data_IF_308334137901
#
_entry.id   IF_308334137901
#
_cell.length_a   1.000
_cell.length_b   1.000
_cell.length_c   1.000
_cell.angle_alpha   90.00
_cell.angle_beta   90.00
_cell.angle_gamma   90.00
#
_symmetry.space_group_name_H-M   'P 1'
#
loop_
_entity.id
_entity.type
_entity.pdbx_description
1 polymer ?
#
# COMPACT_ATOMS: atom_id res chain seq x y z
N UNK A 1 20.94 4.75 -0.99
CA UNK A 1 20.32 5.44 -0.43
C UNK A 1 19.27 5.04 -0.69
N UNK A 2 18.36 5.38 0.80
CA UNK A 2 16.93 5.10 1.04
C UNK A 2 15.92 6.26 0.37
N UNK A 3 15.15 5.52 -1.07
CA UNK A 3 14.23 6.26 -1.33
C UNK A 3 12.94 6.44 -0.33
N UNK A 4 13.11 7.85 -0.21
CA UNK A 4 11.62 8.14 0.45
C UNK A 4 10.83 8.34 -0.42
N UNK A 5 9.99 7.26 -0.14
CA UNK A 5 8.54 6.93 -1.53
C UNK A 5 7.70 6.35 -0.30
N UNK A 6 6.28 6.49 -0.37
CA UNK A 6 5.04 6.16 0.02
C UNK A 6 4.40 5.85 -1.25
N UNK A 7 4.61 4.00 -0.90
CA UNK A 7 3.79 3.29 -2.34
C UNK A 7 2.02 3.16 -1.90
N UNK A 8 1.48 3.53 -2.35
CA UNK A 8 -0.12 3.84 -2.69
C UNK A 8 -0.48 2.27 -3.17
N UNK A 9 -1.26 1.28 -3.15
CA UNK A 9 -1.44 -0.14 -3.97
C UNK A 9 -2.80 0.09 -3.30
N UNK A 10 -3.28 -0.21 -4.58
CA UNK A 10 -4.98 -0.54 -4.75
C UNK A 10 -5.34 -1.34 -6.11
N UNK A 11 -6.19 -2.26 -5.22
CA UNK A 11 -6.21 -3.36 -6.27
C UNK A 11 -7.87 -3.54 -7.05
N UNK A 12 -8.61 -2.77 -6.08
CA UNK A 12 -9.87 -2.41 -6.43
C UNK A 12 -10.67 -1.95 -7.61
N UNK A 13 -10.14 -0.99 -7.81
CA UNK A 13 -10.68 0.12 -8.71
C UNK A 13 -9.20 0.33 -10.18
N UNK A 14 -9.89 0.48 -11.41
CA UNK A 14 -8.55 1.27 -11.97
C UNK A 14 -8.69 2.91 -11.26
N UNK A 15 -7.57 3.09 -11.41
CA UNK A 15 -7.05 4.66 -10.89
C UNK A 15 -7.67 5.83 -11.00
N UNK A 16 -8.82 6.12 -10.99
CA UNK A 16 -9.66 7.64 -11.37
C UNK A 16 -8.65 8.48 -10.47
N UNK A 17 -9.01 9.50 -11.71
CA UNK A 17 -8.45 11.15 -10.80
C UNK A 17 -8.52 11.48 -9.53
N UNK A 18 -10.07 11.33 -9.09
CA UNK A 18 -11.04 11.34 -8.03
C UNK A 18 -10.46 10.46 -6.91
N UNK A 19 -10.09 8.89 -7.20
CA UNK A 19 -9.99 7.56 -6.55
C UNK A 19 -8.32 8.16 -6.28
N UNK A 20 -7.60 8.75 -7.01
CA UNK A 20 -5.99 8.85 -6.79
C UNK A 20 -5.83 9.74 -6.07
N UNK A 21 -6.56 11.25 -5.89
CA UNK A 21 -6.17 12.41 -5.41
C UNK A 21 -7.00 11.95 -3.58
N UNK A 22 -7.86 10.83 -3.54
CA UNK A 22 -8.34 10.85 -2.23
C UNK A 22 -7.40 9.43 -1.52
N UNK A 23 -6.90 9.01 -2.27
CA UNK A 23 -5.73 8.05 -1.46
C UNK A 23 -4.73 9.14 -1.35
N UNK A 24 -4.15 9.96 -2.15
CA UNK A 24 -3.03 10.86 -1.96
C UNK A 24 -3.29 11.68 -0.39
N UNK A 25 -4.55 11.99 -0.08
CA UNK A 25 -5.14 12.66 1.23
C UNK A 25 -5.17 11.78 2.00
N UNK A 26 -5.10 10.47 2.44
CA UNK A 26 -5.49 9.68 3.25
C UNK A 26 -3.60 9.27 3.68
N UNK A 27 -2.94 8.88 2.24
CA UNK A 27 -1.58 9.31 2.75
C UNK A 27 -0.88 10.29 3.26
N UNK A 28 -1.10 11.75 2.96
CA UNK A 28 -0.56 12.62 3.70
C UNK A 28 -1.38 12.62 5.25
N UNK A 29 -1.97 12.32 5.50
CA UNK A 29 -2.69 12.09 7.21
C UNK A 29 -1.71 11.41 8.08
N UNK A 30 -1.36 9.63 7.37
CA UNK A 30 -0.57 8.81 7.62
C UNK A 30 0.41 8.88 7.81
N UNK A 31 0.88 9.91 6.81
CA UNK A 31 2.47 10.12 6.90
C UNK A 31 2.82 11.39 8.23
N UNK A 32 1.53 12.62 8.00
CA UNK A 32 1.56 13.48 9.42
C UNK A 32 1.40 12.85 10.82
N UNK A 33 0.76 11.83 10.51
CA UNK A 33 0.34 10.84 12.29
C UNK A 33 0.97 9.69 12.23
N UNK A 34 2.59 9.00 11.70
CA UNK A 34 3.18 8.30 11.49
C UNK A 34 4.63 9.27 12.26
N UNK A 35 4.76 10.21 11.68
CA UNK A 35 6.12 11.29 12.27
C UNK A 35 5.57 12.02 13.69
N UNK A 36 3.86 12.62 13.74
CA UNK A 36 3.84 12.26 15.20
C UNK A 36 3.84 11.72 16.16
N UNK A 37 3.90 9.99 15.57
CA UNK A 37 3.64 9.05 16.77
C UNK A 37 5.76 8.64 16.80
N UNK A 38 6.25 8.80 15.96
CA UNK A 38 7.84 8.84 15.93
C UNK A 38 7.95 9.39 16.93
N UNK A 39 7.95 10.85 16.77
CA UNK A 39 8.21 12.33 17.67
C UNK A 39 8.00 11.96 19.04
N UNK A 40 7.05 12.30 19.20
CA UNK A 40 6.67 11.31 20.56
C UNK A 40 6.69 10.33 21.52
N UNK A 41 7.07 9.28 20.48
CA UNK A 41 7.39 7.96 21.45
C UNK A 41 9.67 7.76 21.17
N UNK A 42 10.23 8.01 19.68
CA UNK A 42 10.79 7.81 19.91
C UNK A 42 11.89 9.13 19.74
N UNK A 43 11.89 9.80 20.57
CA UNK A 43 12.98 11.03 20.56
C UNK A 43 14.09 11.20 20.27
N UNK A 44 14.91 10.20 20.17
CA UNK A 44 16.28 10.00 19.73
C UNK A 44 16.38 9.73 18.21
N UNK A 45 15.49 9.41 17.93
CA UNK A 45 15.59 9.22 16.24
C UNK A 45 14.98 10.58 15.55
N UNK A 46 16.69 10.80 14.72
CA UNK A 46 16.27 11.88 13.76
C UNK A 46 15.72 11.34 12.44
N UNK A 47 14.30 11.59 12.58
CA UNK A 47 13.67 11.24 10.94
C UNK A 47 13.02 12.73 10.42
N UNK A 48 12.93 12.21 8.99
CA UNK A 48 13.21 13.32 7.90
C UNK A 48 11.84 13.52 7.50
N UNK A 49 10.79 14.48 7.64
CA UNK A 49 9.19 14.01 7.06
C UNK A 49 9.03 14.76 5.50
N UNK A 50 10.54 15.47 5.25
CA UNK A 50 10.56 15.98 4.01
C UNK A 50 10.80 15.86 2.41
N UNK A 51 9.65 16.04 1.70
CA UNK A 51 10.59 15.50 0.28
C UNK A 51 10.05 13.75 -0.03
N UNK A 52 9.22 13.25 0.80
CA UNK A 52 8.67 12.05 0.61
C UNK A 52 7.90 12.04 -0.89
N UNK A 53 7.83 10.87 -1.74
CA UNK A 53 7.25 11.21 -3.22
C UNK A 53 5.99 9.79 -3.01
N UNK A 54 4.97 10.41 -3.56
CA UNK A 54 4.00 9.04 -4.04
C UNK A 54 4.13 8.46 -5.18
N UNK A 55 3.94 7.11 -4.63
CA UNK A 55 3.83 6.40 -6.10
C UNK A 55 2.63 5.35 -5.96
N UNK A 56 2.21 5.30 -7.22
CA UNK A 56 0.90 4.49 -8.11
C UNK A 56 1.73 3.64 -8.79
N UNK A 57 2.14 2.40 -8.16
CA UNK A 57 2.78 1.35 -9.29
C UNK A 57 1.47 0.53 -9.63
N UNK A 58 1.75 -0.04 -10.87
CA UNK A 58 0.66 -0.59 -11.61
C UNK A 58 1.47 -2.26 -11.27
N UNK A 59 0.58 -3.12 -10.11
CA UNK A 59 1.68 -3.94 -9.55
C UNK A 59 0.49 -5.36 -9.97
N UNK A 60 -0.68 -5.02 -10.92
CA UNK A 60 -1.93 -5.71 -11.11
C UNK A 60 -1.96 -6.09 -12.52
N UNK A 61 -2.27 -7.60 -12.95
CA UNK A 61 -2.86 -7.88 -14.04
C UNK A 61 -4.22 -7.48 -14.39
N UNK A 62 -5.06 -7.49 -13.15
CA UNK A 62 -6.19 -7.62 -13.27
C UNK A 62 -6.99 -6.53 -12.32
N UNK A 63 -8.25 -6.45 -12.63
CA UNK A 63 -9.01 -5.26 -11.31
C UNK A 63 -9.75 -6.11 -10.73
N UNK A 64 -9.70 -6.60 -9.42
CA UNK A 64 -10.87 -7.47 -8.59
C UNK A 64 -11.59 -5.99 -8.00
N UNK A 65 -12.68 -7.29 -7.99
CA UNK A 65 -13.90 -6.76 -6.89
C UNK A 65 -13.73 -6.54 -5.78
N UNK A 66 -14.82 -5.15 -5.32
CA UNK A 66 -14.22 -5.22 -3.89
C UNK A 66 -14.78 -5.85 -2.97
N UNK A 67 -15.87 -6.80 -3.15
CA UNK A 67 -15.88 -7.51 -2.04
C UNK A 67 -14.31 -8.72 -1.43
N UNK A 68 -13.49 -8.87 -2.44
CA UNK A 68 -12.01 -9.53 -2.59
C UNK A 68 -10.83 -8.46 -2.07
N UNK A 69 -10.95 -7.24 -1.79
CA UNK A 69 -10.41 -5.98 -1.47
C UNK A 69 -9.11 -6.49 -0.48
N UNK A 70 -9.73 -7.19 0.77
CA UNK A 70 -9.22 -7.05 2.22
C UNK A 70 -8.29 -8.42 1.49
N UNK A 71 -8.71 -9.87 0.63
CA UNK A 71 -7.56 -10.60 0.35
C UNK A 71 -6.36 -9.78 -0.71
N UNK A 72 -6.82 -8.69 -1.40
CA UNK A 72 -6.04 -8.64 -2.18
C UNK A 72 -4.84 -7.45 -1.53
N UNK A 73 -5.06 -6.70 -0.42
CA UNK A 73 -4.55 -6.15 0.31
C UNK A 73 -3.81 -6.52 1.03
N UNK A 74 -4.22 -8.38 1.68
CA UNK A 74 -3.23 -8.90 2.27
C UNK A 74 -2.22 -9.19 1.20
N UNK A 75 -2.23 -9.99 0.31
CA UNK A 75 -1.55 -10.40 -0.77
C UNK A 75 -0.28 -9.09 -1.31
N UNK A 76 -1.03 -8.14 -1.43
CA UNK A 76 0.03 -7.21 -1.53
C UNK A 76 0.78 -6.95 -0.24
N UNK A 77 0.18 -7.05 1.05
CA UNK A 77 1.01 -6.55 2.23
C UNK A 77 2.38 -7.63 2.60
N UNK A 78 1.79 -8.74 1.76
CA UNK A 78 2.87 -9.69 2.12
C UNK A 78 4.27 -10.23 0.96
N UNK A 79 3.75 -9.75 -0.07
CA UNK A 79 4.60 -9.96 -1.28
C UNK A 79 5.10 -8.70 -1.83
N UNK A 80 4.58 -7.44 -1.54
CA UNK A 80 5.29 -6.69 -1.52
C UNK A 80 6.78 -6.48 -1.25
N UNK A 81 7.74 -6.10 -2.54
CA UNK A 81 9.11 -5.72 -1.34
C UNK A 81 9.60 -4.70 -1.73
N UNK A 82 8.97 -3.51 -2.29
CA UNK A 82 9.49 -2.22 -1.62
C UNK A 82 9.35 -1.59 -3.58
N UNK A 83 9.78 -2.97 -4.41
CA UNK A 83 9.21 -2.33 -5.70
C UNK A 83 8.20 -2.85 -7.01
N UNK A 84 8.12 -4.22 -6.83
CA UNK A 84 7.42 -5.21 -7.04
C UNK A 84 6.53 -6.30 -6.01
N UNK A 85 5.99 -6.92 -6.61
CA UNK A 85 5.24 -7.76 -6.05
C UNK A 85 6.14 -9.22 -6.47
N UNK A 86 6.83 -9.67 -5.32
CA UNK A 86 7.32 -11.11 -5.31
C UNK A 86 6.38 -12.02 -6.29
N UNK A 87 5.13 -12.44 -5.85
CA UNK A 87 3.83 -13.13 -6.76
C UNK A 87 2.86 -12.03 -6.92
N UNK A 88 3.06 -12.42 -8.33
CA UNK A 88 1.85 -11.39 -9.21
C UNK A 88 0.35 -11.42 -8.72
N UNK A 89 -0.35 -10.69 -8.11
CA UNK A 89 -1.62 -10.73 -7.81
C UNK A 89 -2.62 -11.35 -8.71
N UNK A 90 -3.17 -12.50 -8.34
CA UNK A 90 -3.88 -13.41 -10.00
C UNK A 90 -5.11 -13.36 -9.22
N UNK A 91 -6.26 -13.98 -9.91
CA UNK A 91 -7.53 -14.82 -8.98
C UNK A 91 -7.50 -16.07 -8.75
N UNK A 92 -6.18 -17.08 -8.61
CA UNK A 92 -5.91 -17.93 -8.33
C UNK A 92 -5.44 -17.49 -7.22
N UNK A 93 -4.52 -16.62 -6.91
CA UNK A 93 -3.53 -16.16 -5.50
C UNK A 93 -4.53 -16.07 -4.41
N UNK A 94 -5.95 -15.26 -4.71
CA UNK A 94 -6.87 -14.60 -3.94
C UNK A 94 -7.73 -16.35 -3.25
N UNK A 95 -7.91 -17.53 -3.97
CA UNK A 95 -8.50 -18.50 -3.50
C UNK A 95 -7.44 -19.22 -2.39
N UNK A 96 -6.12 -18.69 -2.33
CA UNK A 96 -4.89 -19.68 -1.82
C UNK A 96 -4.84 -18.75 -0.51
N UNK A 97 -5.01 -17.41 -0.63
CA UNK A 97 -4.98 -16.68 0.49
C UNK A 97 -6.02 -16.58 1.60
N UNK A 98 -7.12 -17.54 1.36
CA UNK A 98 -8.08 -18.15 2.47
C UNK A 98 -7.38 -19.19 3.01
N UNK A 99 -6.98 -19.81 4.02
CA UNK A 99 -6.77 -20.49 4.55
C UNK A 99 -8.08 -21.20 4.96
N UNK A 100 -8.50 -22.70 4.49
CA UNK A 100 -9.14 -23.55 4.02
C UNK A 100 -9.37 -23.64 5.72
N UNK A 101 -10.04 -22.96 5.92
CA UNK A 101 -10.96 -23.27 7.24
C UNK A 101 -12.13 -24.14 7.16
N UNK A 102 -11.53 -25.58 6.87
CA UNK A 102 -12.38 -26.95 6.87
C UNK A 102 -11.53 -27.62 8.79
#
# INVERSE_FOLDING_TARGET
>A
MLSKTIYILDATSGLSSQLKKRHEMVADKLHVALFACILNFFQKWHVDCSNWRKKFPFLMTSIFPKNQSGVCALHVARHFNGTSLEEILTHVCIMFCLPCYR
#
